data_IF_244141535321
#
_entry.id   IF_244141535321
#
_cell.length_a   1.000
_cell.length_b   1.000
_cell.length_c   1.000
_cell.angle_alpha   90.00
_cell.angle_beta   90.00
_cell.angle_gamma   90.00
#
_symmetry.space_group_name_H-M   'P 1'
#
loop_
_entity.id
_entity.type
_entity.pdbx_description
1 polymer ?
#
# COMPACT_ATOMS: atom_id res chain seq x y z
N UNK A 1 72.21 -9.88 6.98
CA UNK A 1 73.46 -10.69 6.43
C UNK A 1 72.36 -11.80 5.73
N UNK A 2 72.74 -11.25 4.63
CA UNK A 2 72.70 -12.71 3.57
C UNK A 2 72.88 -14.25 3.96
N UNK A 3 72.02 -15.22 3.71
CA UNK A 3 72.77 -16.47 2.66
C UNK A 3 71.03 -16.79 1.66
N UNK A 4 70.90 -16.87 0.99
CA UNK A 4 70.36 -18.01 -0.08
C UNK A 4 70.41 -19.03 -0.34
N UNK A 5 69.61 -20.14 -0.51
CA UNK A 5 69.44 -21.32 -1.28
C UNK A 5 68.16 -21.73 -2.21
N UNK A 6 68.52 -21.17 -3.44
CA UNK A 6 67.26 -22.02 -4.24
C UNK A 6 67.28 -23.42 -4.31
N UNK A 7 66.04 -23.63 -4.01
CA UNK A 7 65.64 -24.96 -4.96
C UNK A 7 64.31 -25.22 -5.31
N UNK A 8 64.68 -25.32 -6.87
CA UNK A 8 63.13 -25.60 -7.97
C UNK A 8 62.07 -26.22 -7.43
N UNK A 9 61.25 -25.36 -7.99
CA UNK A 9 59.83 -26.22 -8.04
C UNK A 9 59.43 -27.53 -8.95
N UNK A 10 58.63 -28.38 -8.53
CA UNK A 10 58.48 -29.28 -9.52
C UNK A 10 56.53 -29.14 -9.32
N UNK A 11 56.19 -28.48 -10.69
CA UNK A 11 55.09 -28.81 -11.24
C UNK A 11 54.51 -30.30 -11.22
N UNK A 12 53.49 -30.98 -10.71
CA UNK A 12 52.93 -32.16 -11.11
C UNK A 12 52.02 -31.80 -11.85
N UNK A 13 51.83 -31.83 -12.82
CA UNK A 13 51.42 -32.82 -14.14
C UNK A 13 50.39 -33.12 -13.33
N UNK A 14 48.98 -32.99 -14.19
CA UNK A 14 47.35 -32.64 -14.16
C UNK A 14 46.95 -33.95 -13.61
N UNK A 15 45.94 -32.94 -13.01
CA UNK A 15 45.09 -34.19 -12.09
C UNK A 15 43.61 -34.68 -12.98
N UNK A 16 43.97 -36.29 -13.73
CA UNK A 16 42.80 -36.34 -13.82
C UNK A 16 42.86 -37.81 -13.01
N UNK A 17 41.99 -37.52 -11.67
CA UNK A 17 41.15 -38.63 -10.97
C UNK A 17 40.22 -38.23 -10.68
N UNK A 18 38.98 -39.34 -10.49
CA UNK A 18 37.58 -39.01 -10.31
C UNK A 18 37.31 -38.54 -8.96
N UNK A 19 38.30 -38.62 -7.97
CA UNK A 19 38.08 -38.22 -6.83
C UNK A 19 38.09 -36.63 -6.92
N UNK A 20 38.81 -35.57 -7.70
CA UNK A 20 38.50 -34.03 -7.92
C UNK A 20 37.12 -33.68 -8.29
N UNK A 21 36.32 -34.54 -9.13
CA UNK A 21 35.22 -33.88 -9.29
C UNK A 21 33.73 -34.28 -8.11
N UNK A 22 34.24 -35.05 -7.30
CA UNK A 22 33.25 -34.80 -6.55
C UNK A 22 33.81 -34.00 -4.89
N UNK A 23 34.86 -33.63 -4.89
CA UNK A 23 35.38 -32.54 -4.18
C UNK A 23 34.79 -31.18 -5.14
N UNK A 24 34.73 -30.79 -6.18
CA UNK A 24 34.15 -29.73 -6.88
C UNK A 24 32.53 -29.42 -6.88
N UNK A 25 31.76 -30.60 -6.93
CA UNK A 25 30.54 -30.97 -6.76
C UNK A 25 30.10 -30.59 -5.60
N UNK A 26 31.05 -31.02 -4.51
CA UNK A 26 30.68 -30.63 -2.74
C UNK A 26 30.94 -29.21 -2.52
N UNK A 27 31.44 -28.69 -3.03
CA UNK A 27 31.96 -27.41 -3.08
C UNK A 27 30.58 -26.42 -3.77
N UNK A 28 30.11 -27.01 -4.73
CA UNK A 28 28.82 -26.41 -5.51
C UNK A 28 27.85 -26.48 -5.11
N UNK A 29 27.65 -27.90 -4.35
CA UNK A 29 26.69 -27.98 -3.57
C UNK A 29 26.11 -27.45 -2.61
N UNK A 30 27.14 -26.83 -1.51
CA UNK A 30 27.37 -25.95 -0.40
C UNK A 30 27.05 -24.51 -0.51
N UNK A 31 27.37 -24.32 -1.92
CA UNK A 31 27.01 -22.82 -2.41
C UNK A 31 25.38 -22.63 -2.88
N UNK A 32 24.94 -23.65 -2.78
CA UNK A 32 23.16 -23.20 -3.26
C UNK A 32 22.15 -23.51 -1.66
N UNK A 33 22.82 -23.36 -0.83
CA UNK A 33 21.96 -23.37 0.58
C UNK A 33 22.91 -21.86 1.43
N UNK A 34 23.36 -21.23 0.82
CA UNK A 34 23.72 -20.05 1.49
C UNK A 34 21.95 -19.79 1.36
N UNK A 35 21.76 -19.59 3.29
CA UNK A 35 20.24 -18.50 2.96
C UNK A 35 20.27 -17.29 2.40
N UNK A 36 19.71 -16.74 1.14
CA UNK A 36 19.41 -16.00 -0.02
C UNK A 36 19.91 -14.65 1.60
N UNK A 37 20.90 -14.36 1.34
CA UNK A 37 20.86 -12.95 2.50
C UNK A 37 20.00 -11.89 1.78
N UNK A 38 19.18 -11.82 2.07
CA UNK A 38 17.79 -11.08 2.13
C UNK A 38 18.54 -9.27 2.21
N UNK A 39 19.07 -8.71 1.22
CA UNK A 39 19.43 -7.38 0.97
C UNK A 39 18.80 -6.43 2.16
N UNK A 40 19.19 -5.94 3.40
CA UNK A 40 18.27 -5.01 3.84
C UNK A 40 17.61 -4.22 3.39
N UNK A 41 16.12 -4.28 3.84
CA UNK A 41 15.13 -3.25 3.15
C UNK A 41 15.98 -1.83 3.38
N UNK A 42 16.35 -1.21 2.52
CA UNK A 42 16.98 0.39 2.47
C UNK A 42 15.63 1.26 2.43
N UNK A 43 15.48 2.18 4.10
CA UNK A 43 14.84 2.54 4.16
C UNK A 43 14.45 4.11 3.53
N UNK A 44 13.80 4.48 2.51
CA UNK A 44 13.24 5.23 2.06
C UNK A 44 12.80 6.33 2.96
N UNK A 45 12.97 7.40 3.67
CA UNK A 45 12.63 7.84 4.96
C UNK A 45 12.27 9.04 4.22
N UNK A 46 10.77 9.50 3.94
CA UNK A 46 9.71 10.63 4.62
C UNK A 46 10.40 11.17 5.57
N UNK A 47 9.98 12.57 5.98
CA UNK A 47 10.00 13.23 7.97
C UNK A 47 9.20 12.18 8.32
N UNK A 48 9.23 11.90 9.04
CA UNK A 48 8.17 11.38 10.37
C UNK A 48 8.29 12.76 11.45
N UNK A 49 6.69 13.43 11.17
CA UNK A 49 6.40 14.15 12.27
C UNK A 49 5.34 13.74 13.08
N UNK A 50 5.46 14.26 14.18
CA UNK A 50 4.61 14.13 15.59
C UNK A 50 3.47 14.92 15.53
N UNK A 51 2.19 14.87 15.43
CA UNK A 51 0.88 15.25 15.16
C UNK A 51 -0.06 15.04 16.57
N UNK A 52 0.01 14.09 17.45
CA UNK A 52 0.19 13.82 18.84
C UNK A 52 1.03 13.46 19.87
N UNK A 53 0.92 14.29 20.93
CA UNK A 53 2.23 13.70 22.17
C UNK A 53 0.42 12.70 23.13
N UNK A 54 1.66 11.41 23.15
CA UNK A 54 1.09 10.81 24.67
C UNK A 54 0.70 11.76 25.59
N UNK A 55 -0.67 11.58 26.07
CA UNK A 55 -0.25 12.26 28.15
C UNK A 55 0.59 11.76 28.62
N UNK A 56 1.28 12.97 29.60
CA UNK A 56 2.26 12.62 30.43
C UNK A 56 1.86 11.25 31.44
N UNK A 57 2.82 9.93 31.52
CA UNK A 57 2.46 8.71 32.06
C UNK A 57 1.53 7.74 31.30
N UNK A 58 0.90 8.03 30.22
CA UNK A 58 0.37 7.52 29.13
C UNK A 58 1.01 6.57 28.22
N UNK A 59 0.54 5.68 27.61
CA UNK A 59 1.42 4.98 26.45
C UNK A 59 0.19 4.93 25.32
N UNK A 60 0.15 5.57 23.77
CA UNK A 60 -1.02 5.59 23.10
C UNK A 60 -0.95 3.87 22.74
N UNK A 61 -2.17 3.14 22.53
CA UNK A 61 -2.01 1.99 22.33
C UNK A 61 -2.64 1.78 20.89
N UNK A 62 -3.79 2.73 20.82
CA UNK A 62 -4.26 2.87 19.16
C UNK A 62 -5.13 4.48 19.77
N UNK A 63 -5.47 4.51 18.21
CA UNK A 63 -6.10 5.69 17.56
C UNK A 63 -7.14 5.45 16.50
N UNK A 64 -8.37 6.40 16.31
CA UNK A 64 -8.90 6.54 14.97
C UNK A 64 -9.36 7.64 14.93
N UNK A 65 -9.78 8.31 13.50
CA UNK A 65 -10.19 9.99 13.27
C UNK A 65 -11.90 9.62 13.59
N UNK A 66 -12.00 11.07 14.32
CA UNK A 66 -13.21 10.86 14.62
C UNK A 66 -13.88 12.83 13.96
N UNK A 67 -15.45 12.98 13.74
CA UNK A 67 -15.30 14.11 12.81
C UNK A 67 -15.12 15.42 13.80
N UNK A 68 -15.36 16.52 12.63
CA UNK A 68 -14.32 18.05 13.24
C UNK A 68 -12.96 17.96 13.55
N UNK A 69 -12.20 17.11 12.30
CA UNK A 69 -10.65 16.72 12.97
C UNK A 69 -9.94 16.48 14.16
N UNK A 70 -10.98 15.92 14.89
CA UNK A 70 -10.66 15.35 16.36
C UNK A 70 -9.93 13.96 16.04
N UNK A 71 -9.37 13.31 16.85
CA UNK A 71 -8.92 12.35 16.87
C UNK A 71 -9.18 11.50 18.44
N UNK A 72 -10.00 10.68 18.47
CA UNK A 72 -9.96 9.40 19.56
C UNK A 72 -9.23 8.29 19.45
N UNK A 73 -8.42 8.39 20.72
CA UNK A 73 -6.97 7.38 20.78
C UNK A 73 -7.35 6.85 22.27
N UNK A 74 -6.99 5.70 22.75
CA UNK A 74 -6.67 4.99 23.72
C UNK A 74 -5.41 4.54 24.39
N UNK A 75 -4.96 4.69 25.59
CA UNK A 75 -3.80 5.14 25.86
C UNK A 75 -3.70 3.44 27.15
N UNK A 76 -2.62 2.79 27.50
CA UNK A 76 -2.04 2.23 28.20
C UNK A 76 -1.10 2.86 29.44
N UNK A 77 -1.04 2.05 30.67
CA UNK A 77 0.30 2.26 31.52
C UNK A 77 1.37 2.10 30.49
N UNK A 78 2.53 2.90 30.55
CA UNK A 78 3.69 2.67 29.83
C UNK A 78 4.52 1.64 29.87
N UNK A 79 4.84 1.27 31.39
CA UNK A 79 5.47 -0.33 31.42
C UNK A 79 4.24 -1.48 31.59
N UNK A 80 3.39 -1.44 30.78
CA UNK A 80 2.77 -2.65 30.51
C UNK A 80 1.84 -3.44 32.21
N UNK A 81 1.41 -2.26 32.69
CA UNK A 81 0.63 -2.12 33.71
C UNK A 81 -1.19 -2.06 33.29
N UNK A 82 -1.97 -2.05 34.32
CA UNK A 82 -3.37 -2.22 34.42
C UNK A 82 -3.48 -0.39 34.13
N UNK A 83 -4.81 0.24 33.53
CA UNK A 83 -4.69 1.31 33.09
C UNK A 83 -5.16 1.97 32.01
N UNK A 84 -6.61 1.30 31.86
CA UNK A 84 -6.78 2.25 30.17
C UNK A 84 -7.73 3.50 30.41
N UNK A 85 -7.33 4.21 29.35
CA UNK A 85 -7.46 5.51 29.51
C UNK A 85 -8.63 5.87 27.63
N UNK A 86 -9.42 6.26 27.67
CA UNK A 86 -9.95 6.58 26.52
C UNK A 86 -9.94 8.44 26.44
N UNK A 87 -9.11 8.61 25.15
CA UNK A 87 -9.07 10.15 25.24
C UNK A 87 -9.45 10.78 23.66
N UNK A 88 -9.97 12.26 23.50
CA UNK A 88 -10.44 12.71 22.56
C UNK A 88 -9.29 14.05 21.94
N UNK A 89 -8.60 14.52 21.18
CA UNK A 89 -7.87 15.52 21.14
C UNK A 89 -8.88 16.23 20.13
N UNK A 90 -9.07 17.58 20.48
CA UNK A 90 -9.68 18.20 19.32
C UNK A 90 -9.43 19.18 18.46
N UNK A 91 -7.72 18.84 18.07
CA UNK A 91 -6.67 19.77 17.02
C UNK A 91 -5.82 20.18 18.26
N UNK A 92 -6.03 20.48 19.41
CA UNK A 92 -5.53 21.61 20.63
C UNK A 92 -5.19 20.93 21.70
N UNK A 93 -5.94 20.22 22.10
CA UNK A 93 -5.83 19.29 23.82
C UNK A 93 -6.35 18.22 23.56
N UNK A 94 -6.41 17.03 24.78
CA UNK A 94 -6.48 15.91 24.72
C UNK A 94 -7.70 15.94 26.16
N UNK A 95 -8.72 15.55 26.17
CA UNK A 95 -9.63 15.50 27.38
C UNK A 95 -9.78 13.67 27.38
N UNK A 96 -9.86 13.53 28.78
CA UNK A 96 -10.21 11.93 28.75
C UNK A 96 -12.02 11.66 28.79
N UNK A 97 -12.20 11.02 28.13
CA UNK A 97 -13.68 10.49 28.06
C UNK A 97 -14.23 9.64 28.95
N UNK A 98 -13.17 8.68 29.13
CA UNK A 98 -13.53 6.96 30.09
C UNK A 98 -12.36 6.53 30.61
N UNK A 99 -12.41 6.22 31.96
CA UNK A 99 -10.70 5.41 32.65
C UNK A 99 -11.20 4.74 32.98
N UNK A 100 -10.45 3.36 33.27
CA UNK A 100 -10.36 2.37 34.19
C UNK A 100 -8.98 1.95 34.53
N UNK A 101 -8.98 2.23 35.80
CA UNK A 101 -7.47 1.23 36.28
C UNK A 101 -7.67 0.12 36.73
N UNK A 102 -8.76 -0.69 36.34
CA UNK A 102 -8.50 -2.11 36.84
C UNK A 102 -8.28 -3.36 35.40
N UNK A 103 -8.42 -2.53 34.38
CA UNK A 103 -8.13 -3.23 32.96
C UNK A 103 -6.86 -3.13 31.99
N UNK A 104 -6.21 -3.80 31.30
CA UNK A 104 -5.22 -3.66 30.37
C UNK A 104 -5.73 -2.63 29.12
N UNK A 105 -5.00 -1.39 28.74
CA UNK A 105 -5.73 -1.01 27.42
C UNK A 105 -5.44 -2.40 26.31
N UNK A 106 -6.99 -2.06 25.46
CA UNK A 106 -7.10 -2.96 24.41
C UNK A 106 -5.94 -2.80 23.41
N UNK A 107 -6.82 -3.88 22.16
CA UNK A 107 -5.61 -3.45 20.84
C UNK A 107 -6.24 -2.63 19.73
N UNK A 108 -7.54 -1.89 20.12
CA UNK A 108 -8.05 -1.07 19.22
C UNK A 108 -9.28 -0.12 19.56
N UNK A 109 -9.31 1.60 19.11
CA UNK A 109 -10.31 2.30 19.47
C UNK A 109 -10.87 2.48 17.94
N UNK A 110 -12.03 2.33 17.90
CA UNK A 110 -12.83 2.92 16.12
C UNK A 110 -13.60 3.74 15.94
N UNK A 111 -13.71 4.78 15.50
CA UNK A 111 -14.75 5.60 14.94
C UNK A 111 -15.42 4.86 13.86
N UNK A 112 -16.86 4.80 14.06
CA UNK A 112 -17.79 4.03 13.21
C UNK A 112 -19.33 4.66 13.38
N UNK A 113 -19.96 4.82 12.22
CA UNK A 113 -21.35 5.58 12.14
C UNK A 113 -21.95 6.61 13.35
N UNK A 114 -20.84 7.33 13.80
CA UNK A 114 -20.96 8.62 14.60
C UNK A 114 -20.77 8.01 16.20
N UNK A 115 -20.15 6.48 16.22
CA UNK A 115 -19.95 6.43 18.06
C UNK A 115 -18.60 5.90 17.89
N UNK A 116 -17.98 5.56 18.75
CA UNK A 116 -16.53 5.13 19.44
C UNK A 116 -16.73 4.20 20.52
N UNK A 117 -15.82 2.82 19.69
CA UNK A 117 -16.25 1.52 20.00
C UNK A 117 -14.49 1.20 20.39
N UNK A 118 -14.45 0.54 21.26
CA UNK A 118 -13.19 0.54 21.83
C UNK A 118 -13.15 -1.33 22.60
N UNK A 119 -12.11 -1.82 22.80
CA UNK A 119 -11.31 -2.96 23.66
C UNK A 119 -11.25 -2.38 25.22
N UNK A 120 -10.83 -3.33 26.01
CA UNK A 120 -10.43 -3.38 27.16
C UNK A 120 -8.85 -4.58 26.78
N UNK A 121 -8.02 -4.77 27.42
CA UNK A 121 -7.07 -6.19 27.25
C UNK A 121 -7.41 -6.90 28.26
N UNK A 122 -8.09 -6.88 29.18
CA UNK A 122 -8.50 -8.09 30.39
C UNK A 122 -7.91 -7.26 31.36
N UNK A 123 -7.37 -8.19 32.53
CA UNK A 123 -6.68 -8.21 33.48
C UNK A 123 -5.94 -9.41 33.91
N UNK A 124 -5.07 -9.16 35.64
CA UNK A 124 -4.46 -10.41 35.83
C UNK A 124 -5.20 -11.63 35.82
N UNK A 125 -6.44 -11.85 35.80
CA UNK A 125 -6.92 -12.76 36.19
C UNK A 125 -7.81 -13.17 34.22
N UNK A 126 -7.92 -12.20 33.87
CA UNK A 126 -9.11 -12.63 32.46
C UNK A 126 -8.14 -12.07 31.32
N UNK A 127 -7.56 -12.67 30.55
CA UNK A 127 -6.71 -12.60 29.57
C UNK A 127 -7.43 -12.28 27.99
N UNK A 128 -8.43 -11.72 27.83
CA UNK A 128 -9.42 -11.67 26.49
C UNK A 128 -10.09 -10.08 26.92
N UNK A 129 -10.18 -10.09 25.59
CA UNK A 129 -11.02 -8.30 25.29
C UNK A 129 -12.38 -8.25 25.24
N UNK A 130 -12.56 -7.17 26.11
CA UNK A 130 -14.36 -6.89 25.96
C UNK A 130 -14.51 -5.72 25.39
N UNK A 131 -15.60 -5.63 24.48
CA UNK A 131 -15.71 -4.25 23.69
C UNK A 131 -16.70 -3.59 24.19
N UNK A 132 -16.50 -2.04 24.12
CA UNK A 132 -17.33 -1.06 24.56
C UNK A 132 -17.91 -0.57 23.68
N UNK A 133 -19.18 0.23 23.79
CA UNK A 133 -19.71 1.87 22.99
C UNK A 133 -19.67 2.53 24.25
N UNK A 134 -18.66 3.63 23.79
CA UNK A 134 -18.69 5.11 24.25
C UNK A 134 -20.42 6.05 23.97
N UNK A 135 -21.03 5.62 24.67
CA UNK A 135 -22.53 6.82 24.51
C UNK A 135 -22.27 8.06 24.75
N UNK A 136 -23.24 9.23 23.80
CA UNK A 136 -22.84 10.55 23.73
C UNK A 136 -22.60 11.41 25.56
N UNK A 137 -23.39 10.46 26.72
CA UNK A 137 -23.20 10.92 28.07
C UNK A 137 -21.67 11.13 28.44
N UNK A 138 -20.65 9.92 27.67
CA UNK A 138 -19.61 9.22 28.34
C UNK A 138 -19.74 8.19 29.05
N UNK A 139 -20.98 7.64 29.58
CA UNK A 139 -21.20 6.11 29.82
C UNK A 139 -20.59 5.13 28.82
N UNK A 140 -20.18 4.24 29.69
CA UNK A 140 -19.80 2.59 28.27
C UNK A 140 -20.73 1.89 28.93
N UNK A 141 -20.89 1.33 27.73
CA UNK A 141 -21.93 -0.06 27.41
C UNK A 141 -21.40 -1.36 26.96
N UNK A 142 -20.80 -2.39 27.58
CA UNK A 142 -20.27 -3.25 27.73
C UNK A 142 -21.12 -3.88 25.97
N UNK A 143 -20.90 -4.28 24.89
CA UNK A 143 -21.44 -4.94 23.40
C UNK A 143 -20.76 -6.29 23.36
N UNK A 144 -19.49 -6.55 23.79
CA UNK A 144 -19.26 -7.96 23.84
C UNK A 144 -18.55 -8.41 24.80
N UNK A 145 -19.07 -9.58 26.11
CA UNK A 145 -18.25 -10.06 27.07
C UNK A 145 -17.75 -11.40 26.46
N UNK A 146 -16.31 -10.94 26.72
CA UNK A 146 -15.53 -12.03 26.03
C UNK A 146 -15.26 -13.54 26.71
N UNK A 147 -15.58 -13.52 28.08
CA UNK A 147 -15.82 -14.21 29.29
C UNK A 147 -17.24 -15.70 28.57
N UNK A 148 -17.39 -15.38 28.09
CA UNK A 148 -18.97 -16.41 27.01
C UNK A 148 -19.20 -16.25 25.87
N UNK A 149 -17.84 -15.69 24.98
CA UNK A 149 -18.21 -14.99 23.92
C UNK A 149 -16.67 -15.07 23.07
N UNK A 150 -16.31 -14.53 22.17
CA UNK A 150 -15.43 -14.26 20.79
C UNK A 150 -14.29 -13.22 21.77
N UNK A 151 -13.27 -13.34 21.92
CA UNK A 151 -12.13 -12.05 22.07
C UNK A 151 -11.69 -11.75 20.69
N UNK A 152 -12.39 -10.42 20.65
CA UNK A 152 -11.68 -9.35 19.12
C UNK A 152 -10.66 -8.31 19.50
N UNK A 153 -9.91 -8.54 18.33
CA UNK A 153 -8.35 -8.15 18.59
C UNK A 153 -8.69 -6.62 17.61
N UNK A 154 -9.46 -6.73 16.54
CA UNK A 154 -9.44 -6.40 15.19
C UNK A 154 -10.39 -4.98 15.38
N UNK A 155 -10.66 -3.66 14.34
CA UNK A 155 -11.92 -3.14 14.28
C UNK A 155 -11.80 -2.44 13.31
N UNK A 156 -12.08 -2.70 11.74
CA UNK A 156 -11.60 -2.15 10.74
C UNK A 156 -13.60 -1.84 10.02
N UNK A 157 -14.05 -0.36 9.55
CA UNK A 157 -14.87 -0.58 9.12
C UNK A 157 -14.53 -1.08 7.69
N UNK A 158 -15.65 -2.19 7.41
CA UNK A 158 -15.34 -1.95 5.64
C UNK A 158 -16.44 -1.43 4.91
N UNK A 159 -16.09 -2.19 3.46
CA UNK A 159 -16.86 -1.38 2.64
C UNK A 159 -18.20 -1.21 2.43
N UNK A 160 -18.79 -2.49 3.26
CA UNK A 160 -20.44 -2.56 3.24
C UNK A 160 -20.77 -1.31 4.67
N UNK A 161 -19.68 -0.71 5.08
CA UNK A 161 -19.66 -0.25 5.86
C UNK A 161 -20.44 -1.17 7.28
N UNK A 162 -20.15 -2.26 7.80
CA UNK A 162 -19.89 -3.03 8.63
C UNK A 162 -18.54 -2.42 9.96
N UNK A 163 -18.58 -3.68 10.66
CA UNK A 163 -17.61 -3.74 11.09
C UNK A 163 -16.68 -4.99 11.04
N UNK A 164 -15.12 -4.77 10.77
CA UNK A 164 -14.80 -6.17 11.18
C UNK A 164 -13.54 -6.04 11.79
N UNK A 165 -13.28 -7.36 12.33
CA UNK A 165 -12.17 -7.50 13.66
C UNK A 165 -11.91 -9.01 13.06
N UNK A 166 -10.61 -9.28 13.59
CA UNK A 166 -9.69 -10.37 13.68
C UNK A 166 -9.89 -11.10 15.18
N UNK A 167 -10.05 -12.40 15.78
CA UNK A 167 -10.33 -12.19 16.99
C UNK A 167 -10.22 -14.10 17.14
N UNK A 168 -10.40 -14.76 18.73
CA UNK A 168 -10.95 -16.02 18.66
C UNK A 168 -11.56 -15.87 19.89
N UNK A 169 -11.96 -17.64 19.73
CA UNK A 169 -12.94 -18.46 21.04
C UNK A 169 -11.96 -18.35 22.42
N UNK A 170 -11.96 -17.77 22.79
CA UNK A 170 -10.91 -17.66 24.32
C UNK A 170 -9.17 -18.00 23.58
N UNK A 171 -8.25 -18.62 23.46
CA UNK A 171 -6.64 -18.17 23.22
C UNK A 171 -7.08 -19.34 21.64
N UNK A 172 -8.10 -19.81 21.17
CA UNK A 172 -8.24 -20.61 19.39
C UNK A 172 -7.24 -19.82 18.37
N UNK A 173 -7.42 -20.60 17.47
CA UNK A 173 -7.29 -20.12 15.86
C UNK A 173 -7.56 -18.64 15.48
N UNK A 174 -6.87 -17.66 15.01
CA UNK A 174 -7.68 -16.42 14.95
C UNK A 174 -8.48 -16.84 13.40
N UNK A 175 -9.30 -15.91 13.70
CA UNK A 175 -10.67 -15.97 12.88
C UNK A 175 -10.95 -14.58 12.24
N UNK A 176 -11.77 -14.10 11.53
CA UNK A 176 -12.36 -13.07 10.11
C UNK A 176 -14.05 -13.22 11.14
N UNK A 177 -13.81 -11.96 11.75
CA UNK A 177 -15.19 -11.99 11.76
C UNK A 177 -15.87 -10.16 11.41
N UNK A 178 -17.40 -10.67 10.83
CA UNK A 178 -17.93 -8.93 10.52
C UNK A 178 -19.54 -9.19 11.23
N UNK A 179 -19.37 -7.52 11.80
CA UNK A 179 -20.03 -7.03 13.21
C UNK A 179 -20.85 -5.97 12.51
N UNK A 180 -22.47 -6.11 12.48
CA UNK A 180 -23.51 -4.96 12.02
C UNK A 180 -24.04 -4.93 13.66
N UNK A 181 -23.44 -3.44 13.83
CA UNK A 181 -24.76 -2.77 15.02
C UNK A 181 -25.31 -2.30 14.62
N UNK A 182 -26.74 -2.54 15.57
CA UNK A 182 -27.89 -2.25 15.53
C UNK A 182 -27.94 -0.23 15.30
N UNK A 183 -29.40 0.07 15.34
CA UNK A 183 -29.32 1.38 15.19
C UNK A 183 -28.65 2.01 16.49
N UNK A 184 -29.09 1.41 17.90
CA UNK A 184 -28.49 2.07 19.06
C UNK A 184 -27.16 1.81 19.07
N UNK A 185 -26.23 0.71 18.46
CA UNK A 185 -25.03 0.23 18.21
C UNK A 185 -24.48 -0.51 19.43
N UNK A 186 -25.66 -1.28 19.58
CA UNK A 186 -25.16 -2.65 20.39
C UNK A 186 -24.82 -3.91 19.00
N UNK A 187 -23.97 -4.67 19.58
CA UNK A 187 -23.46 -5.86 18.06
C UNK A 187 -24.60 -6.99 18.29
N UNK A 188 -25.31 -6.80 17.14
CA UNK A 188 -26.97 -7.83 16.80
C UNK A 188 -26.14 -8.55 16.40
N UNK A 189 -25.26 -9.27 15.27
CA UNK A 189 -24.80 -9.58 14.05
C UNK A 189 -23.19 -9.64 14.13
N UNK A 190 -23.18 -11.07 14.49
CA UNK A 190 -21.76 -11.47 14.52
C UNK A 190 -21.63 -12.85 13.25
N UNK A 191 -20.81 -12.57 12.37
CA UNK A 191 -20.65 -13.66 11.63
C UNK A 191 -19.21 -14.02 11.29
N UNK A 192 -18.72 -15.03 11.33
CA UNK A 192 -17.76 -15.75 11.53
C UNK A 192 -17.41 -15.80 9.94
N UNK A 193 -16.45 -15.31 8.92
CA UNK A 193 -16.05 -14.98 7.89
C UNK A 193 -15.12 -16.15 7.39
N UNK A 194 -14.39 -16.61 8.46
CA UNK A 194 -13.26 -17.32 7.78
C UNK A 194 -12.25 -17.78 9.22
N UNK A 195 -11.33 -19.10 8.57
CA UNK A 195 -9.81 -19.04 10.07
C UNK A 195 -8.73 -18.98 9.46
N UNK A 196 -7.93 -17.82 9.87
CA UNK A 196 -6.71 -17.70 9.35
C UNK A 196 -5.53 -18.46 10.20
N UNK A 197 -5.57 -18.70 11.53
CA UNK A 197 -5.02 -19.56 12.25
C UNK A 197 -3.91 -19.32 13.35
N UNK A 198 -3.09 -18.26 12.85
CA UNK A 198 -2.20 -17.29 13.83
C UNK A 198 -2.77 -16.49 14.43
N UNK A 199 -1.99 -15.65 15.69
CA UNK A 199 -2.32 -14.82 16.47
C UNK A 199 -3.34 -13.40 15.49
N UNK A 200 -4.23 -13.36 16.39
CA UNK A 200 -5.47 -12.05 15.42
C UNK A 200 -4.29 -10.55 15.11
N UNK A 201 -4.58 -10.01 14.13
CA UNK A 201 -3.55 -9.35 13.68
C UNK A 201 -4.47 -8.16 12.80
N UNK A 202 -4.02 -6.86 12.14
CA UNK A 202 -4.76 -5.99 11.41
C UNK A 202 -5.40 -6.67 10.12
N UNK A 203 -6.45 -6.04 9.46
CA UNK A 203 -7.50 -6.54 8.15
C UNK A 203 -7.27 -5.03 7.13
N UNK A 204 -6.91 -5.36 6.43
CA UNK A 204 -7.27 -3.81 5.58
C UNK A 204 -8.36 -4.20 3.91
N UNK A 205 -9.36 -3.40 3.62
CA UNK A 205 -9.96 -3.91 2.84
C UNK A 205 -9.46 -2.71 1.38
N UNK A 206 -9.21 -3.76 0.62
CA UNK A 206 -8.76 -3.00 -1.13
C UNK A 206 -10.34 -1.77 -1.29
N UNK A 207 -9.65 -0.93 -2.32
CA UNK A 207 -10.43 -0.34 -3.05
C UNK A 207 -12.03 -0.93 -3.88
N UNK A 208 -11.02 -2.28 -4.40
CA UNK A 208 -12.00 -3.00 -4.76
C UNK A 208 -13.21 -3.62 -3.93
N UNK A 209 -13.24 -3.92 -2.91
CA UNK A 209 -13.58 -4.58 -1.75
C UNK A 209 -12.74 -5.85 -1.60
N UNK A 210 -11.45 -6.27 -2.02
CA UNK A 210 -10.87 -7.31 -1.35
C UNK A 210 -10.39 -7.29 -0.28
N UNK A 211 -9.60 -8.19 0.53
CA UNK A 211 -9.56 -8.25 2.04
C UNK A 211 -8.22 -8.79 1.94
N UNK A 212 -6.79 -8.01 2.66
CA UNK A 212 -5.86 -8.50 3.54
C UNK A 212 -5.74 -8.65 4.86
N UNK A 213 -4.82 -9.85 5.52
CA UNK A 213 -4.92 -9.97 6.19
C UNK A 213 -3.50 -10.14 7.14
N UNK A 214 -3.20 -9.80 7.81
CA UNK A 214 -1.78 -10.32 8.51
C UNK A 214 -1.60 -10.65 10.06
N UNK A 215 -0.78 -11.71 9.85
CA UNK A 215 -0.39 -12.27 12.00
C UNK A 215 -0.49 -11.39 12.57
N UNK A 216 -0.70 -11.26 13.74
CA UNK A 216 -0.73 -10.43 14.84
C UNK A 216 0.94 -10.79 15.51
N UNK A 217 1.02 -12.10 15.41
CA UNK A 217 2.52 -12.54 15.55
C UNK A 217 2.05 -13.94 14.96
N UNK A 218 3.59 -14.45 14.15
CA UNK A 218 3.77 -15.73 13.48
C UNK A 218 4.34 -16.28 13.96
N UNK A 219 3.74 -17.74 14.70
CA UNK A 219 4.52 -18.58 15.84
C UNK A 219 5.76 -19.57 14.95
N UNK A 220 5.61 -19.50 13.49
CA UNK A 220 6.32 -20.58 12.56
C UNK A 220 7.72 -19.21 12.25
N UNK A 221 7.44 -18.05 12.73
CA UNK A 221 8.73 -17.35 12.71
C UNK A 221 8.48 -16.32 11.04
N UNK A 222 9.45 -15.52 11.09
CA UNK A 222 9.31 -14.90 9.74
C UNK A 222 10.01 -15.70 8.21
N UNK A 223 9.69 -15.45 7.47
CA UNK A 223 8.67 -14.08 6.94
C UNK A 223 7.49 -14.28 7.36
N UNK A 224 6.74 -13.85 7.20
CA UNK A 224 5.40 -13.35 7.99
C UNK A 224 4.19 -13.71 7.00
N UNK A 225 3.30 -14.37 6.21
CA UNK A 225 2.60 -14.56 5.37
C UNK A 225 1.50 -13.09 5.36
N UNK A 226 1.50 -12.53 4.23
CA UNK A 226 0.25 -11.28 3.98
C UNK A 226 -0.82 -12.23 3.09
N UNK A 227 -1.87 -12.64 3.89
CA UNK A 227 -3.12 -12.80 2.98
C UNK A 227 -3.93 -12.20 1.99
N UNK A 228 -4.43 -12.45 1.19
CA UNK A 228 -4.86 -11.74 0.55
C UNK A 228 -5.97 -11.98 -0.40
N UNK A 229 -7.25 -11.91 -0.25
CA UNK A 229 -8.83 -12.53 -0.57
C UNK A 229 -9.17 -11.69 -1.53
N UNK A 230 -9.52 -11.97 -3.02
CA UNK A 230 -10.22 -11.13 -4.17
C UNK A 230 -11.34 -11.17 -3.60
N UNK A 231 -11.95 -9.39 -4.33
CA UNK A 231 -13.34 -9.26 -3.73
C UNK A 231 -14.82 -10.32 -3.73
N UNK A 232 -14.45 -10.66 -5.08
CA UNK A 232 -15.21 -12.02 -5.30
C UNK A 232 -15.21 -13.13 -4.36
N UNK A 233 -14.40 -13.37 -3.97
CA UNK A 233 -14.36 -14.56 -2.64
C UNK A 233 -14.82 -13.32 -1.49
N UNK A 234 -14.56 -12.63 -0.87
CA UNK A 234 -14.94 -11.99 0.19
C UNK A 234 -16.58 -11.64 -0.10
N UNK A 235 -16.68 -11.28 -1.11
CA UNK A 235 -18.56 -11.44 -0.77
C UNK A 235 -18.72 -12.90 -1.21
N UNK A 236 -18.48 -13.70 -1.61
CA UNK A 236 -19.05 -15.08 -1.46
C UNK A 236 -19.02 -15.68 -0.31
N UNK A 237 -17.61 -15.36 0.84
CA UNK A 237 -17.87 -15.36 1.90
C UNK A 237 -19.02 -14.87 2.67
N UNK A 238 -19.42 -13.43 2.55
CA UNK A 238 -20.23 -12.46 3.03
C UNK A 238 -21.73 -13.54 2.88
N UNK A 239 -21.80 -14.09 1.44
CA UNK A 239 -23.03 -14.49 1.27
C UNK A 239 -23.07 -16.25 1.80
N UNK A 240 -22.75 -16.68 2.24
CA UNK A 240 -22.29 -18.34 2.34
C UNK A 240 -21.15 -18.47 3.14
N UNK A 241 -20.80 -18.10 3.96
CA UNK A 241 -19.45 -18.33 5.28
C UNK A 241 -19.29 -19.67 5.63
N UNK A 242 -20.44 -20.63 5.55
CA UNK A 242 -20.15 -22.08 5.69
C UNK A 242 -19.82 -22.66 4.68
N UNK A 243 -20.43 -22.65 3.35
CA UNK A 243 -19.65 -23.55 2.08
C UNK A 243 -18.60 -22.63 1.06
N UNK A 244 -18.22 -20.79 1.34
CA UNK A 244 -17.63 -20.24 0.91
C UNK A 244 -16.48 -19.34 1.85
N UNK A 245 -15.83 -20.07 3.15
CA UNK A 245 -15.28 -19.39 4.24
C UNK A 245 -13.84 -19.10 3.70
N UNK A 246 -13.27 -18.02 3.81
CA UNK A 246 -11.47 -17.04 4.27
C UNK A 246 -10.88 -18.06 4.38
N UNK A 247 -10.15 -19.03 3.46
CA UNK A 247 -9.42 -19.74 4.25
C UNK A 247 -7.45 -19.04 3.92
N UNK A 248 -6.49 -19.26 4.79
CA UNK A 248 -5.16 -19.37 4.23
C UNK A 248 -4.32 -20.15 3.21
N UNK A 249 -5.22 -21.34 2.83
CA UNK A 249 -4.42 -22.16 1.71
C UNK A 249 -4.60 -21.66 0.60
N UNK A 250 -3.56 -21.27 -0.07
CA UNK A 250 -2.96 -20.99 -1.38
C UNK A 250 -3.77 -18.99 -1.45
N UNK A 251 -3.47 -18.50 -0.58
CA UNK A 251 -4.15 -17.10 -0.37
C UNK A 251 -2.93 -16.25 0.52
N UNK A 252 -1.43 -16.73 0.25
CA UNK A 252 -0.41 -16.15 0.66
C UNK A 252 0.14 -15.29 -0.71
N UNK A 253 -0.47 -14.00 -0.39
CA UNK A 253 -0.27 -12.55 -1.61
C UNK A 253 1.42 -12.42 -1.49
N UNK A 254 1.84 -11.84 -0.36
CA UNK A 254 3.44 -11.26 -0.07
C UNK A 254 3.64 -12.03 1.56
N UNK A 255 4.66 -10.94 1.84
CA UNK A 255 5.19 -11.61 3.03
C UNK A 255 6.03 -10.39 3.78
N UNK A 256 6.04 -10.53 5.15
CA UNK A 256 6.51 -9.71 5.44
C UNK A 256 8.08 -10.03 6.40
N UNK A 257 9.57 -9.19 5.45
CA UNK A 257 10.79 -9.72 5.66
C UNK A 257 11.26 -10.10 6.85
N UNK A 258 11.62 -11.03 7.29
CA UNK A 258 13.30 -10.77 8.39
C UNK A 258 12.99 -9.62 8.97
N UNK A 259 13.51 -9.20 10.06
CA UNK A 259 13.45 -9.91 10.92
C UNK A 259 11.77 -9.85 11.53
N UNK A 260 10.47 -9.45 11.12
CA UNK A 260 9.73 -8.99 11.29
C UNK A 260 8.89 -10.21 11.77
N UNK A 261 8.21 -10.47 12.99
CA UNK A 261 7.17 -11.20 14.11
C UNK A 261 5.81 -11.22 13.26
N UNK A 262 5.52 -9.92 13.05
CA UNK A 262 3.86 -9.89 12.78
C UNK A 262 3.48 -8.15 12.17
N UNK A 263 2.29 -8.10 12.77
CA UNK A 263 1.73 -6.69 12.59
C UNK A 263 0.95 -6.07 13.70
N UNK A 264 0.76 -4.79 13.39
CA UNK A 264 -0.42 -4.55 14.76
C UNK A 264 -1.74 -3.50 14.34
N UNK A 265 -1.22 -2.68 12.42
CA UNK A 265 -2.01 -1.79 11.83
C UNK A 265 -1.84 -2.43 9.94
N UNK A 266 -2.59 -2.11 9.81
CA UNK A 266 -2.73 -2.36 8.25
C UNK A 266 -3.66 -1.19 7.90
N UNK A 267 -3.19 -0.68 6.07
CA UNK A 267 -4.47 -0.27 5.81
C UNK A 267 -3.95 -0.18 4.60
N UNK A 268 -4.81 0.36 3.45
CA UNK A 268 -4.83 0.50 2.16
C UNK A 268 -4.67 2.17 1.32
N UNK A 269 -4.37 2.52 0.41
CA UNK A 269 -4.67 3.80 -0.28
C UNK A 269 -6.03 3.55 -1.66
N UNK A 270 -6.28 4.61 -1.93
CA UNK A 270 -7.07 4.44 -3.10
C UNK A 270 -6.55 4.36 -4.17
N UNK A 271 -5.36 3.98 -4.06
CA UNK A 271 -4.62 2.79 -5.22
C UNK A 271 -4.21 1.38 -5.36
N UNK A 272 -4.88 0.86 -4.32
CA UNK A 272 -4.68 -0.30 -3.65
C UNK A 272 -3.45 -0.50 -3.07
N UNK A 273 -2.47 0.34 -2.64
CA UNK A 273 -1.53 0.03 -2.12
C UNK A 273 -1.50 -0.24 -0.93
N UNK A 274 -0.55 -1.68 -0.45
CA UNK A 274 -1.35 -1.99 1.32
C UNK A 274 0.25 -1.67 1.94
N UNK A 275 -0.35 -0.93 2.99
CA UNK A 275 0.72 -0.34 3.75
C UNK A 275 0.66 -1.16 5.38
N UNK A 276 1.39 -1.90 6.02
CA UNK A 276 1.72 -2.87 7.07
C UNK A 276 2.58 -2.10 7.83
N UNK A 277 2.22 -2.35 9.17
CA UNK A 277 2.96 -2.16 10.01
C UNK A 277 3.90 -3.58 10.31
N UNK A 278 5.13 -3.56 10.80
CA UNK A 278 6.39 -4.34 10.94
C UNK A 278 6.52 -4.20 11.94
N UNK A 279 6.48 -5.46 13.22
CA UNK A 279 6.80 -5.27 14.14
C UNK A 279 8.05 -6.71 14.72
N UNK A 280 8.97 -6.71 15.51
CA UNK A 280 9.42 -7.82 16.13
C UNK A 280 10.19 -7.18 17.84
N UNK A 281 10.34 -7.80 18.24
CA UNK A 281 10.66 -8.04 19.37
C UNK A 281 12.55 -7.31 19.62
N UNK A 282 13.00 -5.92 20.04
CA UNK A 282 13.78 -5.16 20.13
C UNK A 282 14.43 -4.83 18.45
N UNK A 283 13.51 -5.25 17.64
CA UNK A 283 13.72 -4.27 16.80
C UNK A 283 13.18 -2.94 15.87
N UNK A 284 13.22 -2.24 15.66
CA UNK A 284 12.42 -0.48 15.59
C UNK A 284 11.46 -0.83 14.43
N UNK A 285 9.97 -0.27 15.44
CA UNK A 285 8.84 -0.69 14.06
C UNK A 285 9.18 -0.14 13.05
N UNK A 286 8.53 -0.91 11.71
CA UNK A 286 8.49 -0.03 10.51
C UNK A 286 7.10 -0.08 9.89
N UNK A 287 6.99 0.91 8.56
CA UNK A 287 5.96 0.46 8.08
C UNK A 287 6.42 0.02 6.37
N UNK A 288 6.15 -0.95 6.10
CA UNK A 288 6.20 -1.71 4.41
C UNK A 288 5.25 -1.59 3.57
N UNK A 289 5.55 -0.99 2.55
CA UNK A 289 4.09 -0.71 1.46
C UNK A 289 4.40 -2.06 0.41
N UNK A 290 3.48 -2.82 0.07
CA UNK A 290 3.16 -3.33 -1.18
C UNK A 290 2.49 -3.03 -2.14
N UNK A 291 3.03 -3.13 -3.46
CA UNK A 291 1.96 -2.40 -4.36
C UNK A 291 1.46 -3.51 -5.24
N UNK A 292 0.12 -3.56 -5.76
CA UNK A 292 -1.04 -4.30 -6.48
C UNK A 292 -0.58 -5.53 -7.01
N UNK A 293 0.49 -4.90 -8.04
CA UNK A 293 0.89 -5.93 -9.36
C UNK A 293 2.15 -6.07 -8.71
N UNK A 294 3.22 -5.80 -8.24
CA UNK A 294 4.34 -6.13 -7.48
C UNK A 294 4.45 -5.68 -6.28
N UNK A 295 4.38 -7.11 -5.42
CA UNK A 295 4.08 -7.20 -3.91
C UNK A 295 5.61 -6.83 -3.26
N UNK A 296 6.76 -6.68 -3.85
CA UNK A 296 7.76 -6.64 -3.33
C UNK A 296 7.56 -5.40 -2.07
N UNK A 297 8.70 -6.19 -1.17
CA UNK A 297 8.03 -4.77 0.33
C UNK A 297 9.15 -3.81 0.05
N UNK A 298 8.42 -2.40 0.38
CA UNK A 298 9.13 -1.70 0.46
C UNK A 298 9.19 -0.83 1.57
N UNK A 299 10.24 -0.54 2.51
CA UNK A 299 10.22 0.32 3.86
C UNK A 299 9.91 1.52 3.81
N UNK A 300 8.84 2.39 4.14
CA UNK A 300 8.23 3.73 4.06
C UNK A 300 8.70 4.29 5.19
N UNK A 301 8.50 3.97 6.30
CA UNK A 301 9.31 4.78 7.64
C UNK A 301 9.41 3.52 8.76
N UNK A 302 10.40 4.17 9.50
CA UNK A 302 10.97 3.45 10.37
C UNK A 302 11.15 4.80 11.77
N UNK A 303 10.29 4.13 13.11
CA UNK A 303 10.11 4.94 13.63
C UNK A 303 11.12 3.72 14.82
N UNK A 304 12.61 4.55 15.75
CA UNK A 304 13.31 4.30 16.44
C UNK A 304 13.12 4.23 18.06
N UNK A 305 11.57 4.33 18.17
CA UNK A 305 11.00 4.44 19.42
C UNK A 305 10.43 3.48 20.07
N UNK A 306 9.97 2.61 19.18
CA UNK A 306 9.10 1.72 19.48
C UNK A 306 7.88 0.95 18.35
N UNK A 307 6.76 0.07 18.58
CA UNK A 307 6.41 -0.83 17.87
C UNK A 307 5.80 0.28 17.48
N UNK A 308 5.60 -0.25 15.80
CA UNK A 308 4.00 1.01 15.49
C UNK A 308 2.96 0.44 15.23
N UNK A 309 1.83 0.52 15.52
CA UNK A 309 0.54 -0.51 16.02
C UNK A 309 -0.65 0.15 14.76
N UNK A 310 -1.58 1.64 15.46
CA UNK A 310 -2.16 1.68 14.13
C UNK A 310 -2.22 2.39 13.51
N UNK A 311 -2.39 1.62 11.40
CA UNK A 311 -1.89 2.63 10.86
C UNK A 311 -3.62 3.67 9.98
N UNK A 312 -3.49 4.56 9.73
CA UNK A 312 -4.47 5.22 9.26
C UNK A 312 -4.03 6.39 7.67
N UNK A 313 -4.60 6.40 6.92
CA UNK A 313 -4.80 7.41 5.91
C UNK A 313 -5.55 8.95 6.48
N UNK A 314 -4.66 9.65 6.70
CA UNK A 314 -5.84 11.30 6.25
C UNK A 314 -5.00 12.39 5.41
N UNK A 315 -5.53 12.75 4.80
CA UNK A 315 -5.16 13.96 3.64
C UNK A 315 -3.86 14.16 2.82
N UNK A 316 -3.72 12.44 2.43
CA UNK A 316 -2.40 11.68 1.72
C UNK A 316 -1.42 11.33 2.64
N UNK A 317 -1.76 11.41 3.92
CA UNK A 317 -0.44 11.07 5.22
C UNK A 317 -1.13 10.07 5.24
N UNK A 318 0.57 8.51 6.01
CA UNK A 318 0.18 7.83 6.51
C UNK A 318 0.41 8.42 7.75
N UNK A 319 -0.47 7.69 8.99
CA UNK A 319 -0.84 8.12 10.11
C UNK A 319 -0.73 7.20 10.79
N UNK A 320 0.48 6.90 12.17
CA UNK A 320 0.47 6.06 12.56
C UNK A 320 0.44 5.99 14.29
N UNK A 321 0.12 5.43 15.45
CA UNK A 321 0.95 5.37 16.59
C UNK A 321 2.14 4.81 17.27
N UNK A 322 2.93 5.44 17.76
CA UNK A 322 3.50 4.17 18.94
C UNK A 322 3.02 4.60 20.45
N UNK A 323 3.34 4.13 21.14
CA UNK A 323 3.66 4.24 22.65
C UNK A 323 3.91 5.74 22.98
N UNK A 324 4.68 6.92 22.29
CA UNK A 324 4.34 8.39 22.62
C UNK A 324 3.69 8.94 22.10
N UNK A 325 3.54 8.45 21.09
CA UNK A 325 2.14 9.39 19.89
C UNK A 325 1.92 8.59 18.72
N UNK A 326 0.89 9.75 18.10
CA UNK A 326 0.89 9.64 17.08
C UNK A 326 1.51 10.60 16.07
N UNK A 327 2.11 9.71 15.07
CA UNK A 327 3.03 10.56 13.90
C UNK A 327 1.97 10.28 12.53
N UNK A 328 2.70 11.34 11.62
CA UNK A 328 2.39 11.13 10.44
C UNK A 328 3.87 11.09 9.25
N UNK A 329 3.60 10.66 8.28
CA UNK A 329 4.53 10.82 7.04
C UNK A 329 3.91 10.75 5.69
N UNK A 330 4.11 11.39 4.59
CA UNK A 330 3.19 11.71 3.28
C UNK A 330 3.29 10.00 2.84
N UNK A 331 2.38 10.05 1.56
CA UNK A 331 1.91 8.60 1.04
C UNK A 331 3.40 8.54 0.24
N UNK A 332 3.55 7.36 -0.29
CA UNK A 332 4.88 7.47 -1.28
C UNK A 332 4.42 7.79 -2.49
N UNK A 333 4.95 8.84 -3.46
CA UNK A 333 5.08 9.01 -4.59
C UNK A 333 4.17 8.08 -5.48
N UNK A 334 3.41 8.67 -6.09
CA UNK A 334 2.59 7.66 -6.89
C UNK A 334 2.63 8.59 -8.21
N UNK A 335 2.68 7.45 -9.38
CA UNK A 335 2.49 8.80 -10.82
C UNK A 335 1.68 8.04 -11.36
N UNK A 336 0.82 8.94 -12.16
CA UNK A 336 -0.32 8.38 -12.59
C UNK A 336 -0.41 8.86 -14.70
N UNK A 337 -0.76 8.54 -15.26
CA UNK A 337 -1.08 8.92 -16.62
C UNK A 337 -2.51 8.52 -17.02
N UNK A 338 -2.96 9.22 -18.04
CA UNK A 338 -3.38 8.37 -19.07
C UNK A 338 -3.38 7.15 -19.97
N UNK A 339 -2.16 7.00 -20.03
CA UNK A 339 -1.46 5.71 -20.22
C UNK A 339 -1.43 5.04 -21.36
N UNK A 340 -1.24 4.10 -21.63
CA UNK A 340 -1.54 3.36 -23.46
C UNK A 340 -1.49 4.18 -24.65
N UNK A 341 -2.44 3.80 -24.99
CA UNK A 341 -2.35 4.44 -26.58
C UNK A 341 -2.88 5.85 -26.72
N UNK A 342 -1.74 6.74 -27.51
CA UNK A 342 -2.52 7.45 -27.40
C UNK A 342 -2.34 8.43 -28.85
N UNK A 343 -3.28 8.71 -29.38
CA UNK A 343 -3.36 8.94 -31.15
C UNK A 343 -3.24 10.13 -31.23
N UNK A 344 -2.28 10.57 -32.26
CA UNK A 344 -1.60 11.43 -32.60
C UNK A 344 -1.65 12.02 -33.74
N UNK A 345 -2.06 13.22 -34.79
CA UNK A 345 -1.75 13.60 -36.16
C UNK A 345 0.27 14.10 -36.60
N UNK A 346 0.62 13.71 -37.66
CA UNK A 346 2.37 14.24 -37.68
C UNK A 346 1.91 15.35 -38.14
N UNK A 347 2.69 15.94 -37.37
CA UNK A 347 2.53 17.58 -38.02
C UNK A 347 2.00 18.17 -36.97
N UNK A 348 1.41 17.60 -36.20
CA UNK A 348 0.27 18.71 -34.93
C UNK A 348 1.20 18.39 -34.14
N UNK A 349 1.47 19.84 -33.01
CA UNK A 349 1.63 19.35 -31.49
C UNK A 349 0.94 18.17 -30.69
N UNK A 350 1.40 17.52 -29.82
CA UNK A 350 1.03 17.06 -28.97
C UNK A 350 1.60 16.82 -27.63
N UNK A 351 0.60 16.91 -26.72
CA UNK A 351 1.45 16.66 -24.99
C UNK A 351 1.03 15.81 -24.38
N UNK A 352 1.93 14.88 -23.76
CA UNK A 352 1.90 13.57 -22.53
C UNK A 352 1.76 14.62 -21.44
N UNK A 353 1.32 13.99 -20.73
CA UNK A 353 1.07 14.60 -19.11
C UNK A 353 1.19 13.27 -18.19
N UNK A 354 1.78 13.64 -16.97
CA UNK A 354 1.87 13.06 -15.99
C UNK A 354 0.83 13.88 -14.61
N UNK A 355 0.51 12.84 -13.60
CA UNK A 355 -0.01 13.57 -12.76
C UNK A 355 0.09 12.72 -11.58
N UNK A 356 1.16 13.48 -10.29
CA UNK A 356 1.34 12.83 -9.09
C UNK A 356 0.93 12.92 -7.30
N UNK A 357 0.78 12.03 -7.06
CA UNK A 357 0.20 12.15 -5.46
C UNK A 357 0.92 11.64 -4.76
N UNK A 358 0.52 11.66 -3.25
CA UNK A 358 1.40 12.07 -2.14
C UNK A 358 2.71 12.20 -2.53
N UNK A 359 4.07 11.75 -1.95
CA UNK A 359 5.59 12.19 -1.98
C UNK A 359 5.75 13.46 -1.14
N UNK A 360 7.06 14.03 -1.07
CA UNK A 360 7.66 14.80 0.01
C UNK A 360 8.57 15.63 -1.18
N UNK A 361 8.86 16.37 -0.32
CA UNK A 361 9.97 17.40 -1.15
C UNK A 361 9.45 18.03 -2.76
N UNK A 362 10.80 18.46 -3.28
CA UNK A 362 10.04 19.07 -4.64
C UNK A 362 10.24 17.98 -5.59
N UNK A 363 9.38 18.04 -6.65
CA UNK A 363 9.50 16.69 -7.78
C UNK A 363 10.64 17.13 -8.72
N UNK A 364 11.22 16.39 -9.42
CA UNK A 364 11.83 16.35 -10.11
C UNK A 364 11.18 15.19 -11.58
N UNK A 365 11.13 15.86 -13.28
CA UNK A 365 10.57 14.95 -13.71
C UNK A 365 11.64 14.86 -15.26
N UNK A 366 11.81 13.91 -15.53
CA UNK A 366 12.55 13.37 -16.83
C UNK A 366 11.84 12.27 -17.57
N UNK A 367 11.31 12.86 -19.26
CA UNK A 367 10.62 12.40 -19.67
C UNK A 367 12.13 11.75 -20.51
N UNK A 368 11.42 9.85 -21.02
CA UNK A 368 11.93 9.35 -22.19
C UNK A 368 11.29 9.04 -23.63
N UNK A 369 11.98 8.93 -24.33
CA UNK A 369 11.47 8.27 -25.53
C UNK A 369 12.09 6.84 -25.76
N UNK A 370 11.24 5.57 -26.00
CA UNK A 370 11.86 4.41 -26.10
C UNK A 370 12.17 4.26 -27.56
N UNK A 371 13.30 3.37 -27.78
CA UNK A 371 13.67 3.52 -29.30
C UNK A 371 13.65 2.02 -29.87
N UNK A 372 13.62 1.96 -31.03
CA UNK A 372 13.38 0.35 -31.71
C UNK A 372 14.73 -0.49 -31.29
N UNK A 373 15.57 0.05 -30.50
CA UNK A 373 16.70 -1.06 -30.06
C UNK A 373 16.26 -1.13 -28.46
N UNK A 374 15.05 -0.73 -27.91
CA UNK A 374 14.50 -0.63 -26.51
C UNK A 374 15.82 0.09 -25.60
N UNK A 375 16.75 1.13 -26.36
CA UNK A 375 17.51 1.81 -25.77
C UNK A 375 16.38 3.25 -25.19
N UNK A 376 16.48 3.92 -23.98
CA UNK A 376 15.33 4.90 -23.79
C UNK A 376 16.55 5.95 -23.69
N UNK A 377 16.22 7.63 -24.36
CA UNK A 377 16.76 8.47 -24.37
C UNK A 377 15.88 9.63 -23.90
N UNK A 378 16.78 10.59 -23.34
CA UNK A 378 15.86 11.92 -22.59
C UNK A 378 15.38 12.57 -23.31
N UNK A 379 14.21 13.08 -23.37
CA UNK A 379 13.72 14.02 -23.98
C UNK A 379 13.06 14.86 -22.87
N UNK A 380 12.49 15.95 -23.44
CA UNK A 380 12.07 16.99 -22.91
C UNK A 380 12.29 17.75 -21.54
N UNK A 381 11.85 18.64 -20.65
CA UNK A 381 12.16 19.79 -19.94
C UNK A 381 11.92 18.59 -18.55
N UNK A 382 12.10 19.25 -17.03
CA UNK A 382 11.64 18.94 -16.03
C UNK A 382 10.48 19.88 -15.48
N UNK A 383 9.24 19.37 -16.20
CA UNK A 383 8.08 19.28 -15.87
C UNK A 383 7.41 18.13 -16.12
N UNK A 384 5.43 18.39 -15.80
CA UNK A 384 4.94 16.96 -15.36
C UNK A 384 4.45 16.29 -17.01
N UNK A 385 4.75 17.85 -17.95
CA UNK A 385 4.56 17.62 -19.05
C UNK A 385 5.39 17.34 -20.25
N UNK A 386 5.11 17.08 -21.39
CA UNK A 386 6.26 17.30 -22.75
C UNK A 386 5.46 17.46 -24.05
N UNK A 387 5.54 18.22 -24.67
CA UNK A 387 5.44 18.76 -26.08
C UNK A 387 5.92 18.63 -26.97
N UNK A 388 5.65 18.01 -27.86
CA UNK A 388 6.25 18.17 -29.01
C UNK A 388 5.40 17.60 -30.55
N UNK A 389 6.08 17.50 -31.66
CA UNK A 389 5.91 17.47 -33.15
C UNK A 389 6.01 16.24 -33.54
N UNK A 390 5.00 14.67 -33.28
CA UNK A 390 5.63 13.85 -33.97
C UNK A 390 5.34 14.26 -35.47
N UNK A 391 5.88 12.83 -36.21
CA UNK A 391 6.67 12.93 -37.66
C UNK A 391 5.80 11.07 -38.16
N UNK A 392 5.62 11.23 -39.21
CA UNK A 392 4.78 9.61 -39.81
C UNK A 392 5.38 8.21 -39.29
N UNK A 393 6.88 8.48 -38.71
CA UNK A 393 7.83 7.21 -38.13
C UNK A 393 7.71 7.25 -36.67
N UNK A 394 6.85 7.79 -36.14
CA UNK A 394 6.64 8.13 -34.82
C UNK A 394 5.48 7.08 -34.17
N UNK A 395 4.77 6.42 -35.28
CA UNK A 395 3.90 5.42 -34.92
C UNK A 395 4.45 4.05 -34.47
N UNK A 396 3.86 3.81 -32.92
CA UNK A 396 4.59 3.12 -32.01
C UNK A 396 5.31 3.63 -31.55
N UNK A 397 5.88 4.78 -31.29
CA UNK A 397 6.74 5.30 -30.42
C UNK A 397 6.63 4.78 -28.75
N UNK A 398 7.12 5.05 -28.19
CA UNK A 398 6.72 4.43 -26.41
C UNK A 398 7.46 5.83 -25.71
N UNK A 399 6.63 6.00 -24.79
CA UNK A 399 7.11 7.40 -23.85
C UNK A 399 6.98 7.10 -22.57
N UNK A 400 7.74 7.31 -21.42
CA UNK A 400 7.18 7.25 -20.52
C UNK A 400 8.01 8.99 -19.44
N UNK A 401 7.63 8.82 -18.54
CA UNK A 401 8.22 9.52 -17.43
C UNK A 401 8.90 9.42 -16.01
N UNK A 402 9.73 9.15 -15.27
CA UNK A 402 10.57 8.71 -13.99
C UNK A 402 10.30 10.04 -13.64
N UNK A 403 9.76 9.89 -12.31
CA UNK A 403 9.09 11.19 -11.33
C UNK A 403 10.05 11.29 -10.32
N UNK A 404 11.02 11.54 -9.88
CA UNK A 404 11.87 11.24 -7.94
C UNK A 404 11.17 12.79 -7.27
N UNK A 405 11.44 12.24 -5.76
CA UNK A 405 10.70 13.26 -5.24
C UNK A 405 12.42 12.84 -4.06
N UNK A 406 11.99 13.41 -2.68
CA UNK A 406 13.09 13.37 -1.75
C UNK A 406 13.17 11.59 -1.37
N UNK A 407 12.33 10.88 -1.70
CA UNK A 407 12.47 9.68 -1.44
C UNK A 407 12.56 8.36 -2.07
N UNK A 408 11.61 8.69 -3.71
CA UNK A 408 11.33 7.91 -4.39
C UNK A 408 11.79 8.21 -5.76
N UNK A 409 11.65 7.48 -6.54
CA UNK A 409 11.86 7.19 -7.98
C UNK A 409 10.76 6.21 -8.48
N UNK A 410 9.86 7.38 -9.17
CA UNK A 410 8.98 6.09 -9.83
C UNK A 410 8.68 6.20 -11.76
N UNK A 411 8.70 5.37 -12.38
CA UNK A 411 8.26 5.35 -13.66
C UNK A 411 6.67 5.40 -13.89
N UNK A 412 6.41 6.16 -14.79
CA UNK A 412 5.06 6.56 -15.49
C UNK A 412 4.87 4.94 -15.99
N UNK A 413 3.55 4.75 -16.30
CA UNK A 413 3.32 3.78 -17.13
C UNK A 413 3.17 4.28 -18.48
N UNK A 414 3.79 3.70 -19.66
CA UNK A 414 4.05 4.12 -20.86
C UNK A 414 2.84 4.68 -21.68
N UNK A 415 3.49 5.87 -22.11
CA UNK A 415 2.53 6.35 -23.83
C UNK A 415 2.63 5.54 -24.76
N UNK A 416 2.13 5.17 -25.48
CA UNK A 416 2.63 4.26 -26.80
C UNK A 416 1.72 4.87 -28.20
N UNK A 417 2.28 6.08 -29.04
CA UNK A 417 1.76 6.65 -29.65
C UNK A 417 0.79 5.59 -31.30
N UNK A 418 0.22 6.24 -31.57
CA UNK A 418 -0.88 6.21 -33.22
C UNK A 418 -0.83 7.14 -33.77
N UNK A 419 0.21 7.18 -34.93
CA UNK A 419 0.33 8.59 -35.47
C UNK A 419 -0.49 8.17 -36.82
N UNK A 420 -1.30 8.74 -36.75
CA UNK A 420 -2.14 9.05 -38.45
C UNK A 420 -1.62 10.10 -39.36
N UNK A 421 -1.51 10.23 -41.02
CA UNK A 421 -0.93 11.45 -41.61
C UNK A 421 -2.21 12.68 -41.84
N UNK A 422 -1.90 13.96 -41.45
CA UNK A 422 -2.76 15.01 -42.22
C UNK A 422 -3.34 14.43 -43.08
N UNK A 423 -4.65 14.65 -43.11
CA UNK A 423 -5.70 14.82 -43.91
C UNK A 423 -5.35 15.77 -45.04
N UNK A 424 -5.26 15.30 -46.35
CA UNK A 424 -4.58 16.34 -47.34
C UNK A 424 -5.95 17.82 -47.55
N UNK A 425 -5.49 18.73 -46.71
CA UNK A 425 -6.51 19.91 -47.40
C UNK A 425 -6.97 20.11 -48.54
N UNK A 426 -6.16 19.10 -49.95
CA UNK A 426 -6.08 19.89 -51.15
C UNK A 426 -7.46 18.87 -52.18
N UNK A 427 -7.74 17.90 -51.64
CA UNK A 427 -9.52 17.48 -51.82
C UNK A 427 -10.84 18.25 -52.44
N UNK A 428 -10.76 19.04 -51.68
CA UNK A 428 -12.05 20.18 -51.33
C UNK A 428 -11.57 21.32 -52.66
N UNK A 429 -10.66 21.70 -52.35
CA UNK A 429 -10.13 22.78 -53.76
C UNK A 429 -9.94 22.16 -54.72
N UNK A 430 -9.04 21.10 -55.48
CA UNK A 430 -9.08 20.79 -56.58
C UNK A 430 -10.48 20.25 -57.09
N UNK A 431 -11.56 19.53 -55.95
CA UNK A 431 -13.12 19.34 -56.79
C UNK A 431 -13.62 20.55 -57.30
N UNK A 432 -13.70 21.75 -56.69
CA UNK A 432 -14.28 23.16 -56.60
C UNK A 432 -13.27 24.02 -58.33
N UNK A 433 -12.12 23.34 -57.86
CA UNK A 433 -11.67 24.21 -59.21
C UNK A 433 -11.77 23.48 -60.65
N UNK A 434 -11.81 22.02 -60.25
CA UNK A 434 -12.28 21.27 -61.58
C UNK A 434 -13.41 21.45 -61.96
N UNK A 435 -15.05 21.91 -61.00
CA UNK A 435 -15.83 22.36 -61.59
C UNK A 435 -16.29 23.76 -62.13
N UNK A 436 -15.20 24.69 -61.99
CA UNK A 436 -15.20 25.74 -62.34
C UNK A 436 -14.54 25.88 -64.11
N UNK A 437 -13.37 24.84 -64.22
CA UNK A 437 -13.00 25.23 -65.22
C UNK A 437 -13.96 24.58 -66.68
N UNK A 438 -15.03 23.89 -66.67
CA UNK A 438 -16.20 23.68 -67.63
C UNK A 438 -16.62 25.26 -68.02
N UNK A 439 -17.10 26.33 -66.57
CA UNK A 439 -17.96 27.63 -66.95
C UNK A 439 -17.33 28.57 -67.39
N UNK A 440 -15.70 28.56 -67.39
CA UNK A 440 -15.19 29.36 -68.40
C UNK A 440 -15.37 29.66 -69.25
N UNK A 441 -15.45 27.81 -69.74
CA UNK A 441 -15.10 27.75 -71.76
C UNK A 441 -16.46 27.30 -72.10
N UNK A 442 -17.73 27.63 -71.30
CA UNK A 442 -19.30 27.91 -72.01
C UNK A 442 -19.13 29.66 -72.00
N UNK A 443 -18.93 30.55 -71.48
CA UNK A 443 -18.93 32.19 -71.62
C UNK A 443 -18.32 32.25 -72.91
N UNK A 444 -17.15 32.29 -73.25
CA UNK A 444 -16.33 32.44 -74.32
C UNK A 444 -16.92 31.87 -75.96
N UNK A 445 -18.16 30.95 -75.79
CA UNK A 445 -18.62 30.71 -76.82
C UNK A 445 -19.57 31.52 -77.46
N UNK A 446 -20.38 32.01 -76.48
CA UNK A 446 -21.74 32.75 -76.74
C UNK A 446 -21.28 34.49 -76.86
N UNK A 447 -19.91 35.05 -77.09
CA UNK A 447 -19.72 36.23 -77.54
C UNK A 447 -19.29 36.22 -78.53
N UNK A 448 -19.50 35.31 -79.43
CA UNK A 448 -18.87 35.27 -81.24
C UNK A 448 -20.38 35.23 -82.12
N UNK A 449 -21.84 35.24 -81.49
CA UNK A 449 -22.97 35.19 -82.35
C UNK A 449 -23.83 35.79 -81.70
N UNK A 450 -23.89 37.64 -81.71
CA UNK A 450 -25.21 38.07 -81.83
C UNK A 450 -24.34 39.87 -82.37
N UNK A 451 -24.47 39.73 -83.27
CA UNK A 451 -24.69 41.37 -84.18
C UNK A 451 -23.82 42.68 -83.91
N UNK A 452 -24.02 43.18 -84.68
CA UNK A 452 -24.13 43.60 -86.01
C UNK A 452 -23.46 44.17 -86.48
#
# INVERSE_FOLDING_TARGET
MFTYHTYRSPFPKTFNSPASLSALLALVTCLLTLPALSAPLSLRAYPVITRITAPSGHAISSFDFAPANSVVFMTGDPFYGLGLTLWRHDGSSAVSLFTDPGVFAGSRVVFHNGRIYFNDGGDYSRWTYDYFLLNPDNTVTQVLDSTVSISLWGGETGPDNALYASGAEGFGPSRIYRIIPDPSGLFSDITMLGEIGDASGPLAFTPAGGLYCVPGYYYAGPPVPVYGYTAQEVVAALADPTGAPLTPSGHVWAELPTPFTGSSGAITDSYGRLYVSANAWGEPGRIIMYTPQDPMPVAVAENPGGRIETLRIDNGKLVFNTSDGIYETPIPLIVTTTGGTVEATAGAPLTLTVQTDGGAGTFHYQWFRVTGEKTSVPVGDNLPYYTFTPGPGDDGARYYCEVSDAGFTVVSPEFVLRVSLPTPVGKTVFLVLLILLPTAAIWFRKIRLVRH
#
